data_IF_911587335747
#
_entry.id   IF_911587335747
#
_cell.length_a   1.000
_cell.length_b   1.000
_cell.length_c   1.000
_cell.angle_alpha   90.00
_cell.angle_beta   90.00
_cell.angle_gamma   90.00
#
_symmetry.space_group_name_H-M   'P 1'
#
loop_
_entity.id
_entity.type
_entity.pdbx_description
1 polymer ?
#
# COMPACT_ATOMS: atom_id res chain seq x y z
N UNK A 1 -0.78 16.75 -3.97
CA UNK A 1 -1.35 15.38 -2.81
C UNK A 1 -2.08 15.46 -1.83
N UNK A 2 -2.78 14.56 -1.61
CA UNK A 2 -3.80 15.07 -0.33
C UNK A 2 -3.28 13.84 0.66
N UNK A 3 -3.72 14.19 2.06
CA UNK A 3 -3.70 13.05 3.18
C UNK A 3 -4.93 13.66 3.67
N UNK A 4 -5.36 12.06 5.07
CA UNK A 4 -6.42 12.63 5.59
C UNK A 4 -5.71 13.74 7.03
N UNK A 5 -4.86 14.02 7.00
CA UNK A 5 -4.29 15.02 7.87
C UNK A 5 -4.17 16.03 7.37
N UNK A 6 -2.75 17.01 7.52
CA UNK A 6 -2.33 18.38 7.26
C UNK A 6 -1.85 18.52 5.90
N UNK A 7 -3.00 18.42 4.62
CA UNK A 7 -2.36 18.90 3.44
C UNK A 7 -1.24 20.17 3.04
N UNK A 8 -1.40 20.85 3.66
CA UNK A 8 -0.72 22.20 4.21
C UNK A 8 0.98 21.65 3.70
N UNK A 9 1.07 21.10 5.49
CA UNK A 9 2.62 20.35 5.67
C UNK A 9 2.66 19.37 4.33
N UNK A 10 1.71 18.28 4.32
CA UNK A 10 2.04 17.45 3.12
C UNK A 10 3.00 17.85 1.97
N UNK A 11 2.52 18.82 1.57
CA UNK A 11 3.02 19.05 0.41
C UNK A 11 4.19 20.47 0.44
N UNK A 12 4.73 20.88 1.49
CA UNK A 12 5.95 21.56 1.83
C UNK A 12 6.94 20.50 1.49
N UNK A 13 6.59 19.13 1.28
CA UNK A 13 7.72 17.88 1.40
C UNK A 13 7.32 17.27 0.41
N UNK A 14 6.08 17.12 -0.31
CA UNK A 14 5.97 16.57 -1.89
C UNK A 14 5.52 18.00 -2.65
N UNK A 15 6.36 18.88 -2.94
CA UNK A 15 5.89 19.59 -4.25
C UNK A 15 7.39 19.41 -5.37
N UNK A 16 7.31 19.88 -6.77
CA UNK A 16 8.35 20.96 -7.64
C UNK A 16 9.06 19.87 -7.93
N UNK A 17 8.55 18.00 -7.74
CA UNK A 17 9.31 17.12 -7.91
C UNK A 17 9.83 16.89 -6.83
N UNK A 18 10.07 17.14 -5.26
CA UNK A 18 10.60 17.12 -4.36
C UNK A 18 9.81 15.70 -3.76
N UNK A 19 10.64 14.68 -3.47
CA UNK A 19 9.73 13.79 -2.07
C UNK A 19 10.57 13.65 -0.88
N UNK A 20 10.24 14.17 0.34
CA UNK A 20 10.93 13.98 1.32
C UNK A 20 10.29 13.15 2.55
N UNK A 21 11.03 12.39 3.13
CA UNK A 21 10.11 11.43 4.01
C UNK A 21 11.15 11.76 5.56
N UNK A 22 10.08 11.97 6.74
CA UNK A 22 11.28 11.84 7.84
C UNK A 22 11.17 10.03 8.47
N UNK A 23 12.35 9.74 8.23
CA UNK A 23 12.76 8.66 8.51
C UNK A 23 13.34 8.19 9.71
N UNK A 24 12.51 6.98 10.88
CA UNK A 24 13.68 6.64 12.53
C UNK A 24 15.08 6.40 11.89
N UNK A 25 15.64 7.02 12.60
CA UNK A 25 16.90 6.48 12.63
C UNK A 25 17.50 5.13 13.26
N UNK A 26 16.85 4.49 13.80
CA UNK A 26 16.72 3.21 13.92
C UNK A 26 16.62 2.46 12.69
N UNK A 27 15.45 2.33 11.36
CA UNK A 27 16.12 1.54 10.29
C UNK A 27 16.80 1.94 9.53
N UNK A 28 17.70 3.34 9.59
CA UNK A 28 18.65 3.37 8.82
C UNK A 28 19.92 2.89 9.57
N UNK A 29 20.27 3.09 11.02
CA UNK A 29 21.18 2.75 11.36
C UNK A 29 21.62 1.22 11.30
N UNK A 30 20.46 0.52 11.82
CA UNK A 30 20.64 -0.77 11.61
C UNK A 30 21.04 -1.91 10.82
N UNK A 31 21.94 -2.86 11.35
CA UNK A 31 22.93 -3.83 10.37
C UNK A 31 22.15 -3.96 9.26
N UNK A 32 20.83 -5.05 10.03
CA UNK A 32 20.14 -6.19 9.23
C UNK A 32 19.02 -5.44 9.90
N UNK A 33 17.59 -5.29 8.76
CA UNK A 33 16.49 -5.37 8.72
C UNK A 33 15.51 -6.07 8.93
N UNK A 34 14.80 -6.39 9.79
CA UNK A 34 14.20 -7.67 9.82
C UNK A 34 12.60 -6.71 9.77
N UNK A 35 11.83 -7.19 9.15
CA UNK A 35 10.33 -6.79 8.72
C UNK A 35 9.12 -7.74 9.25
N UNK A 36 8.40 -7.70 10.25
CA UNK A 36 7.30 -8.78 10.68
C UNK A 36 6.03 -8.00 10.15
N UNK A 37 5.38 -8.23 8.96
CA UNK A 37 3.80 -7.62 8.43
C UNK A 37 2.94 -8.99 8.50
N UNK A 38 1.77 -8.63 9.31
CA UNK A 38 0.58 -8.86 9.12
C UNK A 38 0.14 -9.56 7.60
N UNK A 39 0.20 -10.74 6.89
CA UNK A 39 -0.69 -10.63 5.58
C UNK A 39 -2.26 -9.93 5.77
N UNK A 40 -2.52 -9.55 5.28
CA UNK A 40 -3.72 -8.57 4.88
C UNK A 40 -3.58 -8.06 3.42
N UNK A 41 -5.00 -8.00 2.99
CA UNK A 41 -5.43 -6.53 2.07
C UNK A 41 -5.37 -5.09 2.54
N UNK A 42 -5.43 -4.68 1.41
CA UNK A 42 -4.84 -3.27 2.11
C UNK A 42 -6.13 -2.31 0.71
N UNK A 43 -6.51 -1.01 1.27
CA UNK A 43 -7.79 -0.31 0.62
C UNK A 43 -7.03 0.20 -0.21
N UNK A 44 -5.48 0.91 -0.34
CA UNK A 44 -4.74 2.16 -1.20
C UNK A 44 -4.11 1.25 -2.03
N UNK A 45 -3.13 0.06 -1.60
CA UNK A 45 -2.12 -0.70 -2.13
C UNK A 45 -2.21 -1.82 -2.76
N UNK A 46 -3.75 -2.43 -2.38
CA UNK A 46 -4.06 -3.98 -2.93
C UNK A 46 -3.99 -4.61 -1.66
N UNK A 47 -2.43 -5.01 -1.22
CA UNK A 47 -2.09 -6.12 -0.33
C UNK A 47 -1.40 -5.12 0.99
N UNK A 48 -1.46 -5.22 2.18
CA UNK A 48 -0.13 -5.26 3.30
C UNK A 48 0.30 -6.26 3.23
N UNK A 49 2.16 -6.39 3.00
CA UNK A 49 2.83 -7.39 3.52
C UNK A 49 4.41 -6.26 3.98
N UNK A 50 5.44 -6.17 3.31
CA UNK A 50 6.76 -5.89 3.53
C UNK A 50 6.62 -4.78 2.69
N UNK A 51 6.40 -4.51 2.11
CA UNK A 51 6.71 -3.09 0.83
C UNK A 51 5.69 -2.09 1.45
N UNK A 52 4.52 -2.62 1.96
CA UNK A 52 3.53 -1.48 2.30
C UNK A 52 4.07 -1.11 4.00
N UNK A 53 4.64 -2.12 4.95
CA UNK A 53 4.85 -2.15 6.50
C UNK A 53 5.68 -1.21 6.36
N UNK A 54 6.59 -0.96 5.69
CA UNK A 54 7.54 0.27 5.66
C UNK A 54 6.87 1.86 5.88
N UNK A 55 5.74 2.20 5.40
CA UNK A 55 5.00 3.37 5.85
C UNK A 55 5.44 3.41 7.40
N UNK A 56 5.69 2.15 8.21
CA UNK A 56 5.48 2.56 9.80
C UNK A 56 6.79 3.30 10.58
N UNK A 57 8.16 3.21 9.63
CA UNK A 57 9.36 3.79 9.66
C UNK A 57 9.35 5.34 9.69
N UNK A 58 8.72 6.09 8.70
CA UNK A 58 8.13 6.88 8.61
C UNK A 58 7.51 7.84 10.59
N UNK A 59 8.29 9.05 10.85
CA UNK A 59 7.99 9.36 11.99
C UNK A 59 6.97 10.77 11.96
N UNK A 60 6.22 11.02 11.11
CA UNK A 60 4.99 11.89 11.10
C UNK A 60 4.32 11.13 9.69
N UNK A 61 3.11 11.35 10.05
CA UNK A 61 2.37 10.72 8.72
C UNK A 61 1.96 12.12 8.09
N UNK A 62 1.79 13.25 8.99
CA UNK A 62 1.93 14.15 7.46
C UNK A 62 2.71 14.22 6.62
N UNK A 63 3.93 13.58 6.42
CA UNK A 63 4.70 13.91 5.32
C UNK A 63 4.50 12.46 4.39
N UNK A 64 3.50 11.32 4.58
CA UNK A 64 3.37 10.71 3.44
C UNK A 64 1.93 11.00 2.85
N UNK A 65 2.66 10.88 1.37
CA UNK A 65 1.22 11.48 0.06
C UNK A 65 0.24 10.04 0.03
N UNK A 66 -0.95 9.94 0.40
CA UNK A 66 -1.81 8.86 0.39
C UNK A 66 -2.63 8.83 -0.73
N UNK A 67 -2.79 10.30 -1.55
CA UNK A 67 -3.39 10.42 -3.08
C UNK A 67 -3.28 11.12 -3.70
N UNK A 68 -3.59 11.24 -4.83
CA UNK A 68 -3.34 12.58 -5.46
C UNK A 68 -4.59 13.50 -5.79
N UNK A 69 -5.23 14.68 -5.27
CA UNK A 69 -6.18 15.31 -5.16
C UNK A 69 -6.76 14.99 -6.65
N UNK A 70 -8.43 14.87 -7.29
CA UNK A 70 -8.74 15.05 -8.17
C UNK A 70 -8.83 13.50 -9.04
N UNK A 71 -9.04 13.51 -9.56
CA UNK A 71 -9.71 12.14 -10.87
C UNK A 71 -8.54 11.68 -11.85
N UNK A 72 -8.31 10.71 -12.70
CA UNK A 72 -7.21 10.40 -13.38
C UNK A 72 -7.71 11.17 -14.53
N UNK A 73 -8.81 11.89 -14.82
CA UNK A 73 -8.82 12.98 -15.89
C UNK A 73 -8.09 14.38 -15.56
N UNK A 74 -8.21 14.87 -14.21
CA UNK A 74 -7.46 15.65 -13.56
C UNK A 74 -5.58 15.37 -13.04
N UNK A 75 -5.24 14.32 -13.29
CA UNK A 75 -3.97 13.83 -12.69
C UNK A 75 -4.34 13.16 -11.72
N UNK A 76 -5.32 12.81 -10.85
CA UNK A 76 -5.45 12.46 -9.88
C UNK A 76 -5.61 11.17 -9.65
N UNK A 77 -5.93 10.77 -8.35
CA UNK A 77 -6.04 9.22 -7.97
C UNK A 77 -6.93 9.28 -6.69
N UNK A 78 -7.48 10.14 -6.09
CA UNK A 78 -8.38 10.78 -5.14
C UNK A 78 -9.74 9.73 -5.43
N UNK A 79 -10.78 10.08 -6.65
CA UNK A 79 -11.57 9.59 -7.16
C UNK A 79 -11.29 8.67 -8.21
N UNK A 80 -12.49 7.82 -8.65
CA UNK A 80 -12.06 7.22 -10.24
C UNK A 80 -12.68 8.45 -11.22
N UNK A 81 -14.28 8.63 -10.41
CA UNK A 81 -15.15 9.26 -11.78
C UNK A 81 -15.13 11.42 -11.16
N UNK A 82 -15.11 11.57 -12.00
CA UNK A 82 -15.87 13.31 -12.06
C UNK A 82 -17.64 13.63 -11.67
N UNK A 83 -18.30 13.13 -10.50
CA UNK A 83 -19.40 13.49 -10.44
C UNK A 83 -19.51 14.66 -9.42
N UNK A 84 -20.95 15.02 -9.62
CA UNK A 84 -21.20 16.27 -8.78
C UNK A 84 -20.74 15.97 -7.33
N UNK A 85 -21.41 14.88 -6.66
CA UNK A 85 -20.98 14.77 -5.44
C UNK A 85 -19.92 14.11 -4.88
N UNK A 86 -18.54 13.87 -5.95
CA UNK A 86 -17.15 13.77 -5.55
C UNK A 86 -16.53 15.00 -5.51
N UNK A 87 -17.12 16.56 -6.52
CA UNK A 87 -16.98 17.60 -6.41
C UNK A 87 -17.35 18.54 -5.21
N UNK A 88 -18.40 17.68 -4.98
CA UNK A 88 -19.27 18.67 -3.65
C UNK A 88 -18.03 18.09 -2.34
N UNK A 89 -18.15 16.67 -2.18
CA UNK A 89 -17.39 16.34 -1.12
C UNK A 89 -15.80 16.76 -1.09
N UNK A 90 -15.16 16.72 -2.23
CA UNK A 90 -14.26 17.58 -2.30
C UNK A 90 -13.92 18.97 -1.77
N UNK A 91 -14.98 19.66 -1.90
CA UNK A 91 -14.60 21.10 -2.04
C UNK A 91 -15.09 21.51 -0.61
N UNK A 92 -16.13 20.97 -0.20
CA UNK A 92 -16.67 21.14 1.41
C UNK A 92 -15.78 20.57 2.31
N UNK A 93 -14.79 19.66 1.99
CA UNK A 93 -13.90 18.97 2.89
C UNK A 93 -12.79 19.96 2.86
N UNK A 94 -12.46 20.46 2.08
CA UNK A 94 -11.64 21.54 2.07
C UNK A 94 -11.63 23.02 2.65
N UNK A 95 -12.84 23.67 2.21
CA UNK A 95 -13.61 24.65 2.84
C UNK A 95 -13.75 24.38 4.65
N UNK A 96 -14.17 23.45 4.78
CA UNK A 96 -14.33 23.11 5.58
C UNK A 96 -13.00 22.83 6.98
N UNK A 97 -12.21 22.10 6.06
CA UNK A 97 -10.59 22.15 6.55
C UNK A 97 -9.92 23.91 7.01
N UNK A 98 -10.06 24.26 5.68
CA UNK A 98 -9.42 25.73 6.23
C UNK A 98 -9.93 26.83 7.59
N UNK A 99 -11.54 26.51 7.03
CA UNK A 99 -12.06 27.17 8.19
C UNK A 99 -11.52 26.77 9.74
N UNK A 100 -11.75 25.55 9.94
CA UNK A 100 -11.47 24.51 11.13
C UNK A 100 -9.69 24.67 11.73
N UNK A 101 -9.05 25.29 10.64
CA UNK A 101 -7.57 25.33 11.22
C UNK A 101 -7.84 27.19 11.12
N UNK A 102 -8.31 27.98 10.69
CA UNK A 102 -8.28 29.21 10.91
C UNK A 102 -9.03 29.89 12.64
N UNK A 103 -10.03 28.48 13.49
CA UNK A 103 -10.25 28.89 14.08
C UNK A 103 -10.19 27.85 15.41
N UNK A 104 -8.80 27.75 16.03
CA UNK A 104 -8.38 26.99 17.38
C UNK A 104 -9.13 26.96 18.40
N UNK A 105 -9.52 25.60 18.47
CA UNK A 105 -10.43 24.93 19.79
C UNK A 105 -12.27 24.61 18.87
N UNK A 106 -12.76 25.68 18.32
CA UNK A 106 -14.20 25.33 17.86
C UNK A 106 -13.72 24.48 16.62
N UNK A 107 -13.21 24.86 15.90
CA UNK A 107 -12.42 23.82 14.56
C UNK A 107 -12.60 22.56 14.44
N UNK A 108 -11.85 22.19 15.53
CA UNK A 108 -12.09 20.37 15.93
C UNK A 108 -13.43 19.73 16.19
N UNK A 109 -13.91 20.83 17.10
CA UNK A 109 -15.82 20.95 17.41
C UNK A 109 -16.40 20.37 16.31
N UNK A 110 -16.25 21.63 15.00
CA UNK A 110 -16.89 21.58 13.83
C UNK A 110 -16.21 20.41 12.89
N UNK A 111 -15.20 20.48 12.89
CA UNK A 111 -14.47 19.04 12.05
C UNK A 111 -15.47 17.80 12.55
N UNK A 112 -15.46 17.70 13.82
CA UNK A 112 -16.26 15.82 14.31
C UNK A 112 -17.48 16.02 13.94
N UNK A 113 -17.94 16.98 14.19
CA UNK A 113 -19.67 17.45 13.59
C UNK A 113 -20.01 16.94 11.93
N UNK A 114 -19.25 17.86 11.54
CA UNK A 114 -19.04 17.86 9.69
C UNK A 114 -18.57 15.85 9.24
N UNK A 115 -17.87 15.92 10.08
CA UNK A 115 -17.57 14.38 9.80
C UNK A 115 -18.41 13.34 10.15
N UNK A 116 -19.09 13.64 11.34
CA UNK A 116 -20.18 12.83 11.55
C UNK A 116 -21.29 13.04 10.55
N UNK A 117 -21.57 14.08 10.10
CA UNK A 117 -22.50 14.81 9.10
C UNK A 117 -22.48 14.26 7.48
N UNK A 118 -21.32 14.30 6.97
CA UNK A 118 -20.67 13.62 6.08
C UNK A 118 -21.02 12.23 6.02
N UNK A 119 -20.68 11.66 6.90
CA UNK A 119 -20.95 9.92 7.07
C UNK A 119 -22.37 9.87 6.59
N UNK A 120 -23.37 10.36 6.83
CA UNK A 120 -24.41 10.12 7.18
C UNK A 120 -24.92 10.67 5.56
N UNK A 121 -24.04 11.94 4.98
CA UNK A 121 -24.69 12.06 3.79
C UNK A 121 -23.83 11.41 2.52
N UNK A 122 -22.89 10.89 2.42
CA UNK A 122 -22.15 10.39 1.59
C UNK A 122 -21.38 8.67 1.80
N UNK A 123 -21.94 8.20 3.25
CA UNK A 123 -21.67 6.99 2.84
C UNK A 123 -20.35 6.99 3.99
N UNK A 124 -20.74 5.61 4.71
CA UNK A 124 -19.22 5.00 5.53
C UNK A 124 -17.94 4.94 4.22
N UNK A 125 -16.78 5.20 4.28
CA UNK A 125 -14.88 4.72 3.93
C UNK A 125 -14.93 3.25 3.85
N UNK A 126 -15.79 2.63 4.54
CA UNK A 126 -16.03 1.23 4.21
C UNK A 126 -17.03 0.73 3.21
N UNK A 127 -17.45 1.25 2.25
CA UNK A 127 -18.28 1.26 1.36
C UNK A 127 -18.53 2.31 0.04
N UNK A 128 -17.74 3.45 0.07
CA UNK A 128 -17.73 4.32 -0.57
C UNK A 128 -16.17 4.39 -1.19
N UNK A 129 -16.25 4.70 -2.02
CA UNK A 129 -14.68 4.76 -3.03
C UNK A 129 -14.55 6.78 -2.74
N UNK A 130 -13.19 6.36 -1.81
CA UNK A 130 -13.00 8.23 -1.48
C UNK A 130 -11.07 7.77 -1.09
N UNK A 131 -10.89 9.23 -1.05
CA UNK A 131 -9.47 9.42 -0.60
C UNK A 131 -8.18 8.27 -1.07
N UNK A 132 -8.99 7.81 -2.53
CA UNK A 132 -7.61 6.70 -3.09
C UNK A 132 -7.97 5.36 -2.68
N UNK A 133 -8.66 5.10 -2.35
CA UNK A 133 -9.23 3.65 -1.66
C UNK A 133 -10.01 2.49 -2.56
N UNK A 134 -8.95 2.62 -3.48
CA UNK A 134 -9.61 1.62 -4.67
C UNK A 134 -8.70 1.43 -5.69
N UNK A 135 -8.50 0.35 -6.65
CA UNK A 135 -7.47 0.02 -7.61
C UNK A 135 -6.61 0.97 -8.72
N UNK A 136 -7.20 2.12 -8.63
CA UNK A 136 -6.93 3.60 -9.58
C UNK A 136 -5.52 3.93 -8.62
N UNK A 137 -5.44 4.13 -7.21
CA UNK A 137 -4.64 4.66 -6.74
C UNK A 137 -3.51 4.71 -7.29
N UNK A 138 -2.53 5.74 -7.74
CA UNK A 138 -1.07 5.81 -8.33
C UNK A 138 -0.14 6.90 -7.55
N UNK A 139 -0.64 7.01 -6.03
CA UNK A 139 -0.03 7.81 -5.09
C UNK A 139 0.76 6.78 -4.39
N UNK A 140 -0.10 5.51 -3.44
CA UNK A 140 0.36 5.02 -2.19
C UNK A 140 1.37 4.13 -2.65
N UNK A 141 1.49 3.20 -3.60
CA UNK A 141 2.42 2.61 -4.08
C UNK A 141 3.87 3.55 -3.73
N UNK A 142 4.12 4.83 -4.87
CA UNK A 142 4.91 5.33 -5.16
C UNK A 142 6.01 5.55 -3.89
N UNK A 143 4.84 6.29 -2.96
CA UNK A 143 5.72 6.52 -1.56
C UNK A 143 5.76 5.12 -1.04
N UNK A 144 5.13 4.02 -1.17
CA UNK A 144 6.02 2.82 -0.68
C UNK A 144 7.14 2.32 -0.95
N UNK A 145 7.30 2.40 -2.51
CA UNK A 145 8.71 1.99 -2.73
C UNK A 145 9.89 3.00 -3.00
N UNK A 146 9.18 4.44 -3.02
CA UNK A 146 10.60 5.51 -2.08
C UNK A 146 10.78 4.81 -0.58
N UNK A 147 10.04 4.68 0.41
CA UNK A 147 10.29 4.21 1.37
C UNK A 147 11.48 2.94 1.66
N UNK A 148 11.06 2.09 0.85
CA UNK A 148 12.12 1.26 0.68
C UNK A 148 13.40 0.81 -0.23
N UNK A 149 13.02 2.04 -1.11
CA UNK A 149 14.91 2.64 -1.59
C UNK A 149 15.31 2.96 -0.64
N UNK A 150 14.87 3.76 0.44
CA UNK A 150 15.45 4.51 1.69
C UNK A 150 16.08 3.66 2.58
N UNK A 151 15.56 2.70 3.06
CA UNK A 151 15.84 1.73 3.82
C UNK A 151 16.81 0.52 3.77
N UNK A 152 16.47 0.41 2.32
CA UNK A 152 17.48 -0.74 1.59
C UNK A 152 18.60 0.38 1.47
N UNK A 153 19.05 1.63 0.86
CA UNK A 153 20.35 2.26 0.66
C UNK A 153 20.54 2.97 1.44
N UNK A 154 19.79 3.91 2.26
CA UNK A 154 20.02 5.34 3.02
C UNK A 154 21.47 4.61 4.01
N UNK A 155 22.25 5.64 4.26
CA UNK A 155 23.30 5.98 5.18
C UNK A 155 22.74 6.61 6.39
N UNK A 156 23.99 6.90 7.27
CA UNK A 156 23.46 7.63 8.62
C UNK A 156 23.45 9.26 8.32
N UNK A 157 24.65 9.27 7.44
CA UNK A 157 25.37 10.60 7.15
C UNK A 157 24.33 11.23 5.66
N UNK A 158 23.47 10.59 5.01
CA UNK A 158 22.14 11.37 4.62
C UNK A 158 22.97 10.51 3.39
N UNK A 159 23.55 10.06 2.97
CA UNK A 159 24.02 9.56 1.55
C UNK A 159 23.43 7.92 1.12
N UNK A 160 24.03 7.33 0.24
CA UNK A 160 22.87 6.70 -0.55
C UNK A 160 24.38 5.70 -0.94
N UNK A 161 23.71 4.54 -0.66
CA UNK A 161 24.87 3.07 -0.82
C UNK A 161 24.75 3.09 -2.52
N UNK A 162 25.97 2.45 -3.19
CA UNK A 162 25.41 1.97 -4.25
C UNK A 162 24.08 1.42 -4.94
N UNK A 163 23.63 1.81 -6.16
CA UNK A 163 22.78 1.58 -6.58
C UNK A 163 22.58 0.28 -7.34
N UNK A 164 22.94 -0.74 -6.64
CA UNK A 164 23.08 -2.23 -7.21
C UNK A 164 22.35 -2.92 -5.81
N UNK A 165 21.49 -4.04 -6.17
CA UNK A 165 21.07 -4.72 -5.30
C UNK A 165 21.78 -5.72 -4.47
N UNK A 166 23.40 -5.97 -5.28
CA UNK A 166 24.79 -6.72 -3.88
C UNK A 166 24.92 -5.32 -3.15
N UNK A 167 25.05 -4.20 -3.33
CA UNK A 167 24.90 -3.03 -2.07
C UNK A 167 23.84 -2.39 -1.19
N UNK A 168 22.60 -3.41 -1.08
CA UNK A 168 21.13 -3.06 -0.34
C UNK A 168 21.65 -3.55 1.19
N UNK A 169 20.99 -2.82 2.02
CA UNK A 169 21.28 -3.70 3.18
C UNK A 169 20.58 -5.17 3.54
N UNK A 170 21.83 -5.92 4.08
CA UNK A 170 20.33 -7.22 4.88
C UNK A 170 18.90 -6.80 5.10
N UNK A 171 18.12 -7.44 4.51
CA UNK A 171 16.55 -7.40 4.98
C UNK A 171 16.28 -9.17 5.10
N UNK A 172 15.12 -9.21 5.92
CA UNK A 172 14.41 -10.08 6.41
C UNK A 172 13.15 -10.18 6.46
N UNK A 173 12.25 -10.97 5.86
CA UNK A 173 10.96 -10.61 5.66
C UNK A 173 10.37 -12.22 6.73
N UNK A 174 9.30 -11.89 7.51
CA UNK A 174 8.72 -12.68 8.29
C UNK A 174 7.68 -12.32 8.21
N UNK A 175 6.35 -13.23 7.51
CA UNK A 175 5.18 -12.95 7.20
C UNK A 175 4.14 -13.37 7.91
N UNK A 176 3.50 -12.94 8.88
CA UNK A 176 2.50 -13.47 9.99
C UNK A 176 1.54 -13.09 8.89
N UNK A 177 0.96 -14.75 8.32
CA UNK A 177 -0.37 -15.19 7.62
C UNK A 177 -1.09 -16.51 8.50
N UNK A 178 -0.56 -16.76 9.56
CA UNK A 178 -1.50 -17.75 10.79
C UNK A 178 -2.69 -17.03 10.72
N UNK A 179 -3.39 -15.45 11.18
CA UNK A 179 -4.51 -15.46 10.97
C UNK A 179 -4.67 -14.47 10.14
N UNK A 180 -4.58 -14.39 8.76
CA UNK A 180 -4.53 -13.02 7.90
C UNK A 180 -5.44 -12.20 7.89
N UNK A 181 -5.66 -11.13 7.18
CA UNK A 181 -6.86 -10.40 7.00
C UNK A 181 -7.64 -10.29 5.71
N UNK A 182 -9.09 -10.23 5.45
CA UNK A 182 -9.57 -10.08 4.21
C UNK A 182 -10.53 -8.76 3.98
N UNK A 183 -10.90 -8.29 3.08
CA UNK A 183 -11.69 -7.35 2.62
C UNK A 183 -11.52 -5.88 3.11
N UNK A 184 -11.71 -5.23 3.82
CA UNK A 184 -11.73 -4.04 4.81
C UNK A 184 -10.80 -3.71 5.29
N UNK A 185 -9.40 -4.44 4.77
CA UNK A 185 -7.99 -3.92 5.16
C UNK A 185 -7.88 -2.44 4.80
N UNK A 186 -6.30 -2.19 6.11
CA UNK A 186 -6.12 -2.74 6.92
C UNK A 186 -6.49 -2.45 8.25
N UNK A 187 -7.37 -1.56 8.37
CA UNK A 187 -7.82 -1.56 10.06
C UNK A 187 -9.00 -2.18 10.39
N UNK A 188 -10.12 -2.62 9.44
CA UNK A 188 -11.19 -3.53 9.65
C UNK A 188 -11.09 -4.83 9.01
N UNK A 189 -10.18 -5.70 8.82
CA UNK A 189 -10.51 -7.23 7.77
C UNK A 189 -11.06 -7.50 8.72
N UNK A 190 -11.84 -8.60 7.37
CA UNK A 190 -12.17 -10.22 8.09
C UNK A 190 -11.33 -10.64 8.20
N UNK A 191 -11.47 -11.87 9.07
CA UNK A 191 -10.28 -12.90 9.71
C UNK A 191 -10.31 -14.03 8.27
N UNK A 192 -9.10 -13.78 8.00
CA UNK A 192 -8.33 -14.97 6.78
C UNK A 192 -7.56 -16.10 7.41
N UNK A 193 -8.47 -17.49 7.57
CA UNK A 193 -7.23 -18.57 8.25
C UNK A 193 -6.16 -18.88 7.00
N UNK A 194 -5.21 -17.76 6.62
CA UNK A 194 -4.16 -18.56 5.63
C UNK A 194 -3.03 -19.67 5.88
N UNK A 195 -3.18 -19.78 7.42
CA UNK A 195 -2.15 -20.47 8.39
C UNK A 195 -0.70 -21.16 7.43
N UNK A 196 -0.65 -19.62 7.34
CA UNK A 196 0.76 -19.93 6.96
C UNK A 196 2.27 -18.67 7.43
N UNK A 197 3.27 -19.44 7.37
CA UNK A 197 4.23 -17.70 7.22
C UNK A 197 5.02 -18.27 5.86
N UNK A 198 5.21 -16.65 5.81
CA UNK A 198 5.97 -15.95 4.45
C UNK A 198 7.70 -16.47 5.14
N UNK A 199 8.40 -16.62 4.61
CA UNK A 199 10.03 -16.13 4.84
C UNK A 199 10.88 -15.73 3.75
N UNK A 200 11.59 -14.72 3.41
CA UNK A 200 12.68 -14.42 2.73
C UNK A 200 13.84 -13.45 3.02
N UNK A 201 14.70 -13.03 1.98
CA UNK A 201 15.40 -12.13 1.99
C UNK A 201 15.09 -10.78 1.07
N UNK A 202 14.01 -10.89 0.43
CA UNK A 202 13.91 -9.56 -0.31
C UNK A 202 12.15 -9.45 -0.29
N UNK A 203 12.08 -7.75 0.08
CA UNK A 203 11.10 -7.53 -0.05
C UNK A 203 9.86 -7.86 -1.14
N UNK A 204 10.40 -7.47 -2.31
CA UNK A 204 9.67 -7.63 -3.47
C UNK A 204 9.04 -9.00 -3.57
N UNK A 205 10.26 -10.38 -3.59
CA UNK A 205 9.50 -11.33 -3.98
C UNK A 205 8.45 -12.03 -2.64
N UNK A 206 8.97 -11.50 -1.60
CA UNK A 206 7.83 -12.12 -0.82
C UNK A 206 6.51 -11.81 -0.84
N UNK A 207 6.65 -10.10 -0.91
CA UNK A 207 5.31 -9.72 -1.35
C UNK A 207 4.40 -10.40 -2.86
N UNK A 208 5.30 -10.52 -4.04
CA UNK A 208 4.77 -11.77 -4.92
C UNK A 208 4.44 -12.38 -4.51
N UNK A 209 5.06 -13.37 -3.64
CA UNK A 209 4.40 -15.11 -2.92
C UNK A 209 2.85 -14.79 -1.90
N UNK A 210 2.99 -13.59 -1.10
CA UNK A 210 1.99 -12.98 -0.88
C UNK A 210 0.83 -12.77 -1.76
N UNK A 211 0.98 -12.55 -2.32
CA UNK A 211 -0.02 -12.06 -3.45
C UNK A 211 -0.54 -13.33 -4.25
N UNK A 212 0.59 -14.49 -4.51
CA UNK A 212 0.23 -15.71 -5.01
C UNK A 212 -0.69 -16.18 -3.72
N UNK A 213 -0.22 -16.27 -2.70
CA UNK A 213 -1.32 -17.36 -1.55
C UNK A 213 -2.09 -16.50 -1.78
N UNK A 214 -2.65 -15.16 -1.72
CA UNK A 214 -3.54 -14.42 -1.63
C UNK A 214 -4.74 -15.01 -2.91
N UNK A 215 -4.17 -15.46 -3.60
CA UNK A 215 -5.18 -15.19 -5.33
C UNK A 215 -5.25 -14.39 -5.63
N UNK A 216 -4.42 -13.38 -5.80
CA UNK A 216 -4.33 -12.20 -6.76
C UNK A 216 -2.93 -12.12 -7.63
N UNK A 217 -3.52 -11.38 -8.73
CA UNK A 217 -2.83 -11.62 -10.12
C UNK A 217 -1.28 -10.02 -9.87
N UNK A 218 -0.53 -10.99 -9.37
CA UNK A 218 0.84 -9.89 -9.01
C UNK A 218 0.96 -8.66 -10.24
N UNK A 219 0.43 -8.85 -11.45
CA UNK A 219 0.73 -7.37 -12.34
C UNK A 219 -0.52 -6.60 -12.29
N UNK A 220 -1.65 -7.17 -11.59
CA UNK A 220 -2.52 -6.49 -11.18
C UNK A 220 -2.42 -5.06 -9.69
N UNK A 221 -1.51 -5.89 -8.99
CA UNK A 221 -0.50 -5.00 -7.48
C UNK A 221 -0.21 -3.93 -8.13
N UNK A 222 0.01 -2.38 -8.06
CA UNK A 222 0.76 -1.86 -8.65
C UNK A 222 1.88 -1.87 -7.73
N UNK A 223 2.41 -1.41 -6.40
CA UNK A 223 2.98 -2.00 -5.37
C UNK A 223 4.22 -3.09 -5.30
N UNK A 224 3.40 -4.19 -5.78
CA UNK A 224 4.43 -5.94 -6.40
C UNK A 224 5.25 -5.51 -7.35
N UNK A 225 4.25 -5.13 -8.58
CA UNK A 225 4.87 -4.93 -10.30
C UNK A 225 5.37 -4.24 -10.38
N UNK A 226 5.51 -3.16 -9.68
CA UNK A 226 6.66 -1.89 -9.53
C UNK A 226 7.94 -1.97 -9.04
N UNK A 227 7.87 -3.02 -7.84
CA UNK A 227 9.19 -3.25 -7.25
C UNK A 227 10.06 -4.22 -8.36
N UNK A 228 9.58 -4.82 -8.87
CA UNK A 228 10.40 -5.59 -9.70
C UNK A 228 10.41 -4.55 -11.10
N UNK A 229 10.05 -3.62 -11.62
CA UNK A 229 10.30 -2.39 -12.46
C UNK A 229 11.33 -1.27 -11.84
N UNK A 230 11.62 -1.15 -10.69
CA UNK A 230 11.85 -0.06 -10.33
C UNK A 230 13.75 0.05 -10.61
N UNK A 231 13.78 1.44 -11.30
CA UNK A 231 15.12 1.99 -12.18
C UNK A 231 16.06 3.04 -10.95
N UNK A 232 17.19 2.84 -10.85
CA UNK A 232 18.12 3.23 -10.07
C UNK A 232 18.78 2.96 -9.20
N UNK A 233 17.02 3.18 -8.07
CA UNK A 233 17.74 1.25 -6.96
C UNK A 233 16.55 0.55 -6.79
N UNK A 234 17.51 -0.73 -7.54
CA UNK A 234 16.54 -2.10 -7.61
C UNK A 234 16.42 -2.68 -6.20
N UNK A 235 14.79 -3.03 -6.30
CA UNK A 235 14.38 -3.82 -4.72
C UNK A 235 14.53 -5.00 -5.10
N UNK A 236 14.31 -5.43 -6.35
CA UNK A 236 14.34 -6.74 -7.00
C UNK A 236 15.48 -6.88 -8.07
N UNK A 237 15.80 -7.80 -8.31
CA UNK A 237 16.76 -8.58 -9.45
C UNK A 237 15.93 -9.08 -10.37
N UNK A 238 15.10 -10.29 -10.08
CA UNK A 238 14.69 -11.37 -11.11
C UNK A 238 13.33 -11.07 -11.29
N UNK A 239 12.95 -11.61 -12.62
CA UNK A 239 11.48 -11.50 -12.77
C UNK A 239 10.80 -12.22 -12.18
N UNK A 240 9.72 -11.59 -11.48
CA UNK A 240 8.65 -12.29 -10.17
C UNK A 240 8.60 -13.98 -11.18
N UNK A 241 8.03 -14.61 -11.76
CA UNK A 241 7.83 -15.32 -12.29
C UNK A 241 8.66 -16.80 -12.08
N UNK A 242 10.00 -16.16 -12.40
CA UNK A 242 11.08 -17.21 -11.77
C UNK A 242 11.05 -17.73 -10.54
N UNK A 243 10.80 -16.37 -9.43
CA UNK A 243 10.81 -16.81 -8.22
C UNK A 243 10.30 -18.03 -7.67
N UNK A 244 11.59 -18.86 -6.99
CA UNK A 244 10.99 -20.33 -6.57
C UNK A 244 10.81 -20.23 -5.28
N UNK A 245 9.24 -20.58 -4.69
CA UNK A 245 8.55 -20.81 -3.64
C UNK A 245 9.08 -22.48 -3.00
N UNK A 246 9.57 -22.41 -1.93
CA UNK A 246 9.49 -23.79 -1.27
C UNK A 246 8.47 -23.43 0.11
N UNK A 247 7.44 -24.83 0.22
CA UNK A 247 7.23 -25.10 1.19
C UNK A 247 6.74 -26.47 1.90
N UNK A 248 6.34 -26.29 3.33
CA UNK A 248 6.43 -28.13 3.41
C UNK A 248 4.98 -28.28 3.19
N UNK A 249 3.91 -27.86 2.36
CA UNK A 249 3.43 -27.76 1.77
C UNK A 249 2.99 -28.37 0.02
N UNK A 250 3.37 -29.67 -0.17
CA UNK A 250 3.99 -29.69 -1.89
C UNK A 250 3.27 -29.29 -2.52
N UNK A 251 1.83 -28.53 -2.83
CA UNK A 251 0.95 -27.64 -3.63
C UNK A 251 1.89 -26.43 -3.61
N UNK A 252 2.68 -25.47 -3.27
CA UNK A 252 2.93 -24.68 -2.87
C UNK A 252 4.32 -24.82 -3.71
N UNK A 253 5.43 -26.03 -3.77
CA UNK A 253 6.81 -25.83 -4.43
C UNK A 253 6.80 -25.71 -5.88
N UNK A 254 7.55 -24.73 -6.15
CA UNK A 254 7.47 -24.33 -7.58
C UNK A 254 7.71 -22.73 -8.44
N UNK A 255 8.01 -22.39 -9.09
CA UNK A 255 8.14 -20.96 -9.67
C UNK A 255 6.65 -20.37 -9.79
N UNK A 256 6.81 -18.88 -8.93
CA UNK A 256 5.08 -18.53 -8.72
C UNK A 256 4.89 -18.08 -9.93
N UNK A 257 5.14 -17.95 -11.12
CA UNK A 257 4.72 -17.77 -12.51
C UNK A 257 3.50 -19.06 -12.64
N UNK A 258 3.93 -20.51 -12.34
CA UNK A 258 3.41 -21.59 -12.41
C UNK A 258 2.22 -22.12 -11.10
N UNK A 259 2.50 -21.13 -10.48
CA UNK A 259 1.45 -21.22 -8.84
C UNK A 259 0.57 -20.42 -9.35
N UNK A 260 0.84 -18.97 -9.98
CA UNK A 260 -0.75 -17.82 -10.44
C UNK A 260 -1.65 -18.59 -10.94
N UNK A 261 -2.62 -18.22 -10.54
CA UNK A 261 -3.80 -19.13 -11.13
C UNK A 261 -4.17 -20.61 -10.85
N UNK A 262 -3.30 -21.43 -9.84
CA UNK A 262 -3.71 -22.44 -9.42
C UNK A 262 -4.21 -23.04 -8.39
N UNK A 263 -4.87 -24.68 -8.37
CA UNK A 263 -6.06 -24.31 -7.43
C UNK A 263 -4.90 -24.18 -6.22
N UNK A 264 -4.05 -24.25 -5.95
CA UNK A 264 -3.27 -24.16 -4.41
C UNK A 264 -3.40 -22.71 -3.87
N UNK A 265 -3.77 -21.34 -4.58
CA UNK A 265 -4.27 -20.24 -4.49
C UNK A 265 -5.57 -20.24 -3.34
N UNK A 266 -4.94 -19.49 -2.06
CA UNK A 266 -6.68 -19.31 -1.44
C UNK A 266 -7.26 -18.18 -2.58
N UNK A 267 -8.82 -18.13 -2.11
CA UNK A 267 -9.61 -17.57 -2.52
C UNK A 267 -10.33 -16.32 -1.35
N UNK A 268 -9.62 -14.52 -1.63
CA UNK A 268 -9.32 -14.11 -0.62
C UNK A 268 -10.24 -13.00 -0.90
N UNK A 269 -11.13 -12.13 -0.37
CA UNK A 269 -11.88 -11.37 -0.64
C UNK A 269 -10.64 -9.89 -0.63
N UNK A 270 -10.56 -9.51 -1.62
CA UNK A 270 -10.04 -7.52 -1.74
C UNK A 270 -10.93 -6.67 -1.11
N UNK A 271 -10.27 -5.79 -0.44
CA UNK A 271 -11.04 -4.40 -0.11
C UNK A 271 -12.05 -4.64 -1.42
N UNK A 272 -13.44 -3.69 -1.09
CA UNK A 272 -14.32 -3.17 -1.72
C UNK A 272 -13.65 -2.26 -3.55
N UNK A 273 -12.98 -1.76 -2.88
CA UNK A 273 -12.26 -0.62 -3.99
C UNK A 273 -11.21 -1.33 -5.24
N UNK A 274 -11.27 -2.66 -5.02
CA UNK A 274 -10.58 -3.56 -5.44
C UNK A 274 -11.29 -4.80 -6.21
N UNK A 275 -12.31 -5.29 -5.97
CA UNK A 275 -12.79 -6.50 -6.03
C UNK A 275 -12.93 -6.53 -7.86
N UNK A 276 -12.80 -7.45 -8.26
CA UNK A 276 -12.62 -7.61 -9.75
C UNK A 276 -11.51 -6.86 -10.54
N UNK A 277 -10.57 -6.76 -10.19
CA UNK A 277 -9.41 -5.88 -10.33
C UNK A 277 -8.13 -6.69 -10.61
N UNK A 278 -7.93 -7.23 -8.86
CA UNK A 278 -7.05 -7.88 -8.89
C UNK A 278 -6.89 -9.41 -8.32
N UNK A 279 -8.07 -9.94 -8.84
CA UNK A 279 -7.94 -11.48 -8.67
C UNK A 279 -7.57 -12.24 -9.74
N UNK A 280 -6.73 -13.37 -9.63
CA UNK A 280 -6.39 -13.97 -10.82
C UNK A 280 -7.80 -14.53 -11.65
N UNK A 281 -6.92 -15.12 -12.83
CA UNK A 281 -8.04 -15.21 -13.27
C UNK A 281 -8.98 -16.65 -13.23
N UNK A 282 -8.11 -17.67 -12.27
CA UNK A 282 -8.68 -18.79 -12.09
C UNK A 282 -10.04 -18.50 -11.33
N UNK A 283 -10.07 -17.73 -10.74
CA UNK A 283 -11.26 -17.39 -9.59
C UNK A 283 -12.47 -17.22 -9.99
N UNK A 284 -12.57 -16.51 -11.83
CA UNK A 284 -13.37 -16.45 -12.62
C UNK A 284 -14.32 -17.19 -12.80
N UNK A 285 -14.25 -19.20 -12.91
CA UNK A 285 -14.43 -20.09 -13.63
C UNK A 285 -15.27 -20.68 -12.47
N UNK A 286 -15.56 -20.01 -11.41
CA UNK A 286 -15.42 -21.44 -10.62
C UNK A 286 -17.07 -20.97 -9.47
N UNK A 287 -17.79 -19.96 -10.43
CA UNK A 287 -19.05 -19.20 -10.06
C UNK A 287 -20.27 -19.50 -11.41
N UNK A 288 -19.90 -20.69 -11.14
CA UNK A 288 -21.09 -21.08 -12.15
C UNK A 288 -22.15 -22.32 -12.00
#
# INVERSE_FOLDING_TARGET
YGADYDDGELNKHHTGGKHEYLISGSAIHCDVYINLPKLKTHKKAGITVNLKNLVGVNGDKNWLPHHTVGTPADGGDQFPDRTWKTWLEHTGAQTLRKTALALPGVGTWLLKRARKAGKRAFGDGNRTVRSGNWHGNDTTWRMCLDLNKIVLYGRPDGTFRPAELSAAKPYLCFVDGVLGGQGNGPMDPDPLESRCILFGANPAAVDAAAAVVLGYDIEKIPIVRQAFQATGFPIAAEDWSRIQLTSNEPRWNGALGNLTGSPAMLTTKPHFGWVGHIEATAWHNHKG
#
